data_IF_571659720296
#
_entry.id   IF_571659720296
#
_cell.length_a   1.000
_cell.length_b   1.000
_cell.length_c   1.000
_cell.angle_alpha   90.00
_cell.angle_beta   90.00
_cell.angle_gamma   90.00
#
_symmetry.space_group_name_H-M   'P 1'
#
loop_
_entity.id
_entity.type
_entity.pdbx_description
1 polymer ?
#
# COMPACT_ATOMS: atom_id res chain seq x y z
N UNK A 1 26.96 7.22 15.57
CA UNK A 1 25.22 6.52 16.16
C UNK A 1 24.18 7.07 15.49
N UNK A 2 24.48 8.09 14.10
CA UNK A 2 24.22 9.00 13.60
C UNK A 2 23.74 8.02 11.96
N UNK A 3 24.72 7.16 11.57
CA UNK A 3 24.94 6.32 10.75
C UNK A 3 23.55 5.25 10.37
N UNK A 4 23.52 4.58 11.53
CA UNK A 4 22.45 3.69 11.62
C UNK A 4 20.96 4.46 11.64
N UNK A 5 20.43 5.51 12.10
CA UNK A 5 19.33 5.96 12.42
C UNK A 5 19.34 6.77 10.73
N UNK A 6 20.12 6.99 9.74
CA UNK A 6 20.57 7.24 8.29
C UNK A 6 19.65 6.06 7.52
N UNK A 7 20.27 5.37 7.97
CA UNK A 7 20.15 3.94 7.27
C UNK A 7 18.59 3.00 7.46
N UNK A 8 18.34 2.80 8.71
CA UNK A 8 16.76 2.73 9.11
C UNK A 8 15.88 3.74 8.68
N UNK A 9 16.08 5.01 8.72
CA UNK A 9 14.95 5.82 7.98
C UNK A 9 15.20 5.66 6.23
N UNK A 10 16.15 5.47 5.57
CA UNK A 10 16.20 5.16 4.23
C UNK A 10 15.66 3.85 4.03
N UNK A 11 15.96 2.97 4.68
CA UNK A 11 15.03 1.49 4.35
C UNK A 11 12.94 1.70 4.45
N UNK A 12 13.28 2.87 5.70
CA UNK A 12 11.58 3.29 5.94
C UNK A 12 11.28 3.80 4.69
N UNK A 13 11.63 4.73 3.88
CA UNK A 13 11.22 5.88 2.74
C UNK A 13 10.68 4.59 1.58
N UNK A 14 11.96 3.67 1.38
CA UNK A 14 12.07 2.76 0.46
C UNK A 14 10.82 1.92 0.32
N UNK A 15 10.85 0.67 1.68
CA UNK A 15 9.44 0.07 2.09
C UNK A 15 7.67 1.19 2.01
N UNK A 16 7.80 2.16 2.38
CA UNK A 16 7.05 2.71 1.91
C UNK A 16 6.57 2.99 0.48
N UNK A 17 7.47 3.55 -0.05
CA UNK A 17 7.66 3.74 -1.52
C UNK A 17 6.35 2.28 -2.53
N UNK A 18 7.46 0.79 -1.72
CA UNK A 18 6.97 -0.15 -1.80
C UNK A 18 5.67 -0.35 -1.92
N UNK A 19 5.35 0.17 -0.71
CA UNK A 19 3.97 -0.38 -0.34
C UNK A 19 3.02 0.40 -0.81
N UNK A 20 3.28 2.31 -1.35
CA UNK A 20 2.84 2.95 -2.04
C UNK A 20 1.83 2.21 -3.87
N UNK A 21 3.35 1.68 -4.31
CA UNK A 21 3.06 1.62 -5.76
C UNK A 21 2.51 -0.38 -5.76
N UNK A 22 2.37 -1.04 -4.25
CA UNK A 22 1.61 -2.12 -4.44
C UNK A 22 0.29 -2.24 -4.08
N UNK A 23 -0.03 -0.93 -3.60
CA UNK A 23 -1.54 -0.31 -3.54
C UNK A 23 -2.06 0.06 -4.55
N UNK A 24 -1.24 0.77 -5.13
CA UNK A 24 -1.69 1.48 -6.71
C UNK A 24 -2.00 -0.02 -7.57
N UNK A 25 -1.26 -0.89 -7.66
CA UNK A 25 -1.41 -2.06 -8.35
C UNK A 25 -2.52 -3.01 -8.23
N UNK A 26 -2.38 -2.98 -6.82
CA UNK A 26 -3.96 -3.67 -6.51
C UNK A 26 -5.27 -2.77 -6.90
N UNK A 27 -5.22 -1.39 -6.30
CA UNK A 27 -6.75 -0.78 -6.86
C UNK A 27 -6.83 -0.49 -8.58
N UNK A 28 -5.70 -0.38 -9.10
CA UNK A 28 -5.80 -0.89 -10.78
C UNK A 28 -6.23 -2.10 -11.40
N UNK A 29 -5.77 -3.28 -10.43
CA UNK A 29 -6.26 -4.41 -10.96
C UNK A 29 -7.57 -4.88 -10.27
N UNK A 30 -8.22 -4.31 -9.18
CA UNK A 30 -9.44 -4.31 -8.59
C UNK A 30 -10.52 -3.34 -9.70
N UNK A 31 -10.32 -2.06 -10.17
CA UNK A 31 -10.87 -1.09 -10.87
C UNK A 31 -11.34 -1.92 -12.05
N UNK A 32 -9.77 -2.83 -13.11
CA UNK A 32 -9.91 -3.44 -14.09
C UNK A 32 -11.25 -4.48 -14.26
N UNK A 33 -10.87 -5.79 -13.61
CA UNK A 33 -11.79 -6.48 -12.89
C UNK A 33 -13.38 -5.96 -12.88
N UNK A 34 -13.46 -4.84 -12.10
CA UNK A 34 -14.39 -4.46 -12.03
C UNK A 34 -15.47 -3.38 -12.97
N UNK A 35 -14.59 -3.24 -14.21
CA UNK A 35 -14.77 -2.23 -15.40
C UNK A 35 -15.16 -0.91 -14.96
N UNK A 36 -14.69 -0.62 -14.09
CA UNK A 36 -14.52 0.90 -13.92
C UNK A 36 -13.56 2.24 -14.71
N UNK A 37 -14.31 2.92 -15.00
CA UNK A 37 -13.77 3.64 -16.01
C UNK A 37 -12.31 4.16 -15.79
N UNK A 38 -11.00 4.53 -16.38
CA UNK A 38 -10.07 4.99 -16.16
C UNK A 38 -9.38 4.22 -14.39
N UNK A 39 -8.74 2.74 -14.23
CA UNK A 39 -8.58 2.22 -13.89
C UNK A 39 -7.16 2.47 -13.21
N UNK A 40 -6.08 3.83 -13.49
CA UNK A 40 -4.94 4.28 -13.17
C UNK A 40 -5.26 5.47 -12.44
N UNK A 41 -6.28 6.24 -12.43
CA UNK A 41 -6.69 7.35 -11.68
C UNK A 41 -7.04 6.76 -10.51
N UNK A 42 -8.02 5.60 -10.35
CA UNK A 42 -8.69 5.44 -9.15
C UNK A 42 -7.21 4.15 -8.65
N UNK A 43 -6.25 4.05 -9.12
CA UNK A 43 -4.78 3.79 -8.55
C UNK A 43 -4.13 4.70 -7.95
N UNK A 44 -3.80 5.94 -8.59
CA UNK A 44 -3.47 7.00 -8.12
C UNK A 44 -4.10 7.52 -6.92
N UNK A 45 -5.07 7.82 -6.93
CA UNK A 45 -6.06 8.62 -6.20
C UNK A 45 -5.88 7.74 -4.46
N UNK A 46 -6.46 6.75 -4.94
CA UNK A 46 -6.01 5.16 -3.63
C UNK A 46 -4.94 5.56 -3.05
N UNK A 47 -3.82 5.78 -3.71
CA UNK A 47 -2.22 5.48 -3.21
C UNK A 47 -1.77 6.69 -2.48
N UNK A 48 -2.50 7.81 -2.77
CA UNK A 48 -1.94 9.21 -2.62
C UNK A 48 -2.63 10.22 -1.82
N UNK A 49 -3.06 9.40 -0.82
CA UNK A 49 -4.10 10.07 0.56
C UNK A 49 -3.20 9.47 1.94
N UNK A 50 -3.00 10.68 2.13
CA UNK A 50 -1.88 10.78 4.06
C UNK A 50 -2.88 10.22 4.78
N UNK A 51 -3.95 10.13 4.58
CA UNK A 51 -5.30 9.94 5.68
C UNK A 51 -5.71 8.47 4.66
N UNK A 52 -5.95 8.34 3.77
CA UNK A 52 -6.11 7.14 2.94
C UNK A 52 -7.70 7.06 2.87
N UNK A 53 -8.14 8.41 2.98
CA UNK A 53 -9.40 9.37 2.12
C UNK A 53 -9.53 8.95 0.35
N UNK A 54 -8.38 8.72 0.24
CA UNK A 54 -8.69 8.26 -1.55
C UNK A 54 -9.22 6.91 -1.65
N UNK A 55 -8.30 6.19 -0.88
CA UNK A 55 -8.64 4.48 -0.92
C UNK A 55 -10.33 4.51 -0.15
N UNK A 56 -10.80 5.27 0.90
CA UNK A 56 -12.04 5.67 1.25
C UNK A 56 -13.36 5.66 0.08
N UNK A 57 -12.50 7.03 -0.71
CA UNK A 57 -13.40 6.84 -2.03
C UNK A 57 -13.50 6.01 -2.81
N UNK A 58 -12.42 5.32 -3.15
CA UNK A 58 -12.74 4.27 -3.90
C UNK A 58 -13.33 3.50 -3.72
N UNK A 59 -13.18 2.76 -2.36
CA UNK A 59 -14.42 1.32 -1.83
C UNK A 59 -15.79 1.61 -1.76
N UNK A 60 -15.92 3.45 -1.69
CA UNK A 60 -16.81 3.89 -1.82
C UNK A 60 -18.11 4.00 -3.26
N UNK A 61 -16.84 4.07 -4.29
CA UNK A 61 -17.12 4.11 -5.55
C UNK A 61 -17.45 3.00 -6.26
N UNK A 62 -16.74 1.69 -5.64
CA UNK A 62 -16.33 0.79 -6.52
C UNK A 62 -17.49 -0.27 -6.42
N UNK A 63 -18.68 -0.07 -5.18
CA UNK A 63 -19.77 -0.89 -4.71
C UNK A 63 -20.89 -0.95 -6.05
N UNK A 64 -20.54 0.49 -7.12
CA UNK A 64 -21.32 0.62 -8.09
C UNK A 64 -21.30 -0.26 -9.34
N UNK A 65 -19.92 -0.80 -9.21
CA UNK A 65 -19.54 -1.27 -10.42
C UNK A 65 -19.34 -2.84 -10.48
N UNK A 66 -19.31 -3.63 -11.87
CA UNK A 66 -20.06 -4.80 -11.71
C UNK A 66 -18.31 -5.87 -11.53
N UNK A 67 -18.88 -6.90 -10.79
CA UNK A 67 -17.62 -7.69 -10.27
C UNK A 67 -17.42 -9.13 -11.29
N UNK A 68 -16.59 -9.08 -12.20
CA UNK A 68 -16.37 -10.27 -13.06
C UNK A 68 -14.66 -10.70 -13.09
N UNK A 69 -14.43 -11.53 -12.15
CA UNK A 69 -12.89 -12.11 -12.01
C UNK A 69 -12.82 -13.09 -12.27
N UNK A 70 -11.57 -13.91 -12.96
CA UNK A 70 -11.09 -14.74 -13.52
C UNK A 70 -10.40 -15.53 -12.70
N UNK A 71 -10.15 -16.70 -12.75
CA UNK A 71 -9.40 -17.62 -11.37
C UNK A 71 -7.79 -17.47 -11.17
N UNK A 72 -7.13 -16.79 -12.35
CA UNK A 72 -5.71 -16.55 -12.36
C UNK A 72 -6.12 -15.04 -11.97
N UNK A 73 -6.72 -13.87 -12.02
CA UNK A 73 -7.06 -12.50 -11.19
C UNK A 73 -6.84 -12.43 -9.92
N UNK A 74 -7.81 -13.63 -9.50
CA UNK A 74 -8.33 -13.92 -8.15
C UNK A 74 -7.01 -13.98 -7.31
N UNK A 75 -6.06 -14.98 -7.96
CA UNK A 75 -4.54 -15.23 -7.68
C UNK A 75 -3.33 -14.58 -7.43
N UNK A 76 -3.97 -13.78 -8.26
CA UNK A 76 -2.87 -12.43 -8.57
C UNK A 76 -3.06 -11.57 -7.39
N UNK A 77 -4.46 -11.49 -7.36
CA UNK A 77 -5.11 -10.23 -5.94
C UNK A 77 -4.67 -10.50 -4.78
N UNK A 78 -4.88 -11.90 -4.32
CA UNK A 78 -4.35 -12.40 -3.23
C UNK A 78 -3.11 -12.64 -3.29
N UNK A 79 -2.02 -12.67 -4.32
CA UNK A 79 -0.63 -12.53 -3.75
C UNK A 79 -0.45 -10.63 -3.69
N UNK A 80 -0.82 -9.98 -4.03
CA UNK A 80 -0.77 -8.40 -4.02
C UNK A 80 -0.93 -7.97 -2.29
N UNK A 81 -2.24 -8.24 -2.33
CA UNK A 81 -2.23 -8.36 -0.56
C UNK A 81 -2.03 -9.35 0.13
N UNK A 82 -1.51 -10.09 0.05
CA UNK A 82 -0.25 -10.40 1.28
C UNK A 82 1.19 -10.07 1.18
N UNK A 83 1.32 -9.53 -0.24
CA UNK A 83 2.86 -8.42 -0.17
C UNK A 83 2.37 -7.23 0.33
N UNK A 84 1.27 -6.78 0.38
CA UNK A 84 1.29 -5.24 1.49
C UNK A 84 0.86 -5.25 2.83
N UNK A 85 0.24 -6.31 3.13
CA UNK A 85 0.32 -7.04 4.57
C UNK A 85 1.71 -7.34 4.93
N UNK A 86 2.83 -8.08 4.62
CA UNK A 86 3.85 -8.17 4.61
C UNK A 86 4.58 -6.95 4.74
N UNK A 87 4.50 -5.80 3.88
CA UNK A 87 5.16 -4.42 3.92
C UNK A 87 4.83 -3.84 5.27
N UNK A 88 3.45 -4.16 5.43
CA UNK A 88 2.66 -3.16 6.55
C UNK A 88 3.26 -3.55 8.15
N UNK A 89 3.58 -5.22 8.30
CA UNK A 89 4.27 -5.68 9.27
C UNK A 89 5.58 -5.35 8.94
N UNK A 90 6.47 -5.12 8.29
CA UNK A 90 7.76 -4.56 7.72
C UNK A 90 8.11 -3.29 8.63
N UNK A 91 6.96 -2.40 8.27
CA UNK A 91 6.97 -0.86 8.37
C UNK A 91 6.92 -0.85 10.41
N UNK A 92 5.93 -1.47 10.58
CA UNK A 92 5.26 -1.68 11.97
C UNK A 92 6.27 -1.67 12.51
N UNK A 93 7.37 -3.08 12.40
CA UNK A 93 8.84 -2.93 13.07
C UNK A 93 9.62 -2.36 13.13
N UNK A 94 10.01 -1.60 11.80
CA UNK A 94 11.00 -0.75 11.33
C UNK A 94 10.63 0.73 12.70
N UNK A 95 8.97 0.85 12.22
CA UNK A 95 8.70 2.27 13.37
C UNK A 95 9.17 1.88 14.92
N UNK A 96 8.61 0.60 15.38
CA UNK A 96 9.46 0.47 16.77
C UNK A 96 10.70 0.58 17.20
N UNK A 97 11.92 0.20 15.72
CA UNK A 97 12.74 -0.11 16.26
C UNK A 97 13.55 1.78 16.45
N UNK A 98 12.84 2.70 15.35
CA UNK A 98 13.40 3.67 14.99
C UNK A 98 12.75 4.35 16.77
N UNK A 99 11.30 4.20 17.30
CA UNK A 99 11.56 4.41 18.25
C UNK A 99 12.24 4.26 19.75
N UNK A 100 12.21 3.05 19.88
CA UNK A 100 13.60 2.59 20.52
C UNK A 100 14.86 3.02 20.77
N UNK A 101 15.26 3.18 19.42
CA UNK A 101 16.38 3.60 18.94
C UNK A 101 16.51 5.46 19.61
N UNK A 102 15.71 5.79 19.21
CA UNK A 102 15.28 7.39 19.35
C UNK A 102 15.27 7.85 21.47
N UNK A 103 14.50 6.92 22.00
CA UNK A 103 14.53 7.11 23.47
C UNK A 103 15.74 6.65 23.90
N UNK A 104 16.37 5.47 23.97
CA UNK A 104 17.42 4.94 24.95
C UNK A 104 18.91 5.81 24.23
N UNK A 105 18.80 6.84 23.19
CA UNK A 105 19.51 7.85 23.23
C UNK A 105 19.14 9.42 24.19
N UNK A 106 18.07 9.30 24.73
CA UNK A 106 17.68 10.23 25.46
C UNK A 106 17.96 10.29 27.25
#
# INVERSE_FOLDING_TARGET
MTWYLLTLISLLVVTNGLFVHQLFKLVELDAVVRGMKHPKFWGVLAAGGQRGEGLILYLLNRNKAAFSMTAKEKEELQMRKQRIIYLLVLIMILVIFLFASVIVRF
#
